data_IF_086337854763
#
_entry.id   IF_086337854763
#
_cell.length_a   1.000
_cell.length_b   1.000
_cell.length_c   1.000
_cell.angle_alpha   90.00
_cell.angle_beta   90.00
_cell.angle_gamma   90.00
#
_symmetry.space_group_name_H-M   'P 1'
#
loop_
_entity.id
_entity.type
_entity.pdbx_description
1 polymer ?
#
# COMPACT_ATOMS: atom_id res chain seq x y z
N UNK A 1 6.59 9.48 -40.94
CA UNK A 1 7.32 8.84 -39.96
C UNK A 1 7.80 9.58 -38.78
N UNK A 2 6.71 10.14 -38.00
CA UNK A 2 6.49 10.71 -36.94
C UNK A 2 6.27 10.37 -35.89
N UNK A 3 4.97 9.20 -36.11
CA UNK A 3 4.12 8.75 -34.95
C UNK A 3 5.49 7.96 -34.27
N UNK A 4 6.18 7.71 -34.94
CA UNK A 4 7.10 6.09 -33.89
C UNK A 4 8.00 7.05 -32.89
N UNK A 5 8.29 8.23 -33.41
CA UNK A 5 9.11 9.02 -32.80
C UNK A 5 8.94 9.84 -31.02
N UNK A 6 7.30 9.96 -31.33
CA UNK A 6 6.95 10.68 -30.56
C UNK A 6 6.59 9.59 -28.98
N UNK A 7 5.95 8.81 -29.67
CA UNK A 7 5.65 7.56 -28.72
C UNK A 7 6.93 6.99 -27.95
N UNK A 8 8.34 6.96 -28.51
CA UNK A 8 9.22 6.47 -27.88
C UNK A 8 10.09 7.71 -26.99
N UNK A 9 9.89 8.93 -26.75
CA UNK A 9 10.42 9.65 -26.72
C UNK A 9 9.79 10.35 -24.85
N UNK A 10 8.48 9.82 -25.40
CA UNK A 10 7.47 9.72 -23.92
C UNK A 10 7.99 8.64 -22.75
N UNK A 11 7.40 7.48 -23.89
CA UNK A 11 8.20 6.72 -23.11
C UNK A 11 10.22 6.41 -22.24
N UNK A 12 10.33 6.88 -22.69
CA UNK A 12 12.13 7.14 -22.39
C UNK A 12 11.96 8.58 -20.91
N UNK A 13 11.58 9.31 -21.28
CA UNK A 13 11.06 10.21 -20.32
C UNK A 13 10.45 9.74 -18.99
N UNK A 14 9.44 8.74 -18.98
CA UNK A 14 8.95 8.60 -17.07
C UNK A 14 9.64 7.36 -16.29
N UNK A 15 11.02 7.19 -17.22
CA UNK A 15 11.61 5.80 -16.59
C UNK A 15 12.40 7.37 -15.42
N UNK A 16 13.19 8.02 -15.91
CA UNK A 16 14.33 9.29 -15.71
C UNK A 16 13.69 10.12 -14.64
N UNK A 17 12.43 10.26 -14.60
CA UNK A 17 12.26 10.49 -13.14
C UNK A 17 11.92 9.69 -11.91
N UNK A 18 11.70 8.12 -12.42
CA UNK A 18 11.70 6.98 -10.83
C UNK A 18 13.25 7.58 -10.62
N UNK A 19 14.09 6.95 -11.87
CA UNK A 19 15.44 7.13 -10.75
C UNK A 19 15.98 8.32 -9.95
N UNK A 20 15.82 9.42 -10.05
CA UNK A 20 15.61 10.74 -9.53
C UNK A 20 15.33 10.59 -8.11
N UNK A 21 14.21 10.25 -7.85
CA UNK A 21 13.20 10.03 -7.08
C UNK A 21 13.65 8.91 -5.60
N UNK A 22 14.08 7.87 -6.55
CA UNK A 22 15.00 6.46 -5.55
C UNK A 22 16.37 7.10 -4.85
N UNK A 23 17.26 8.23 -5.90
CA UNK A 23 18.32 8.51 -5.40
C UNK A 23 18.03 9.41 -3.96
N UNK A 24 16.76 10.14 -3.94
CA UNK A 24 16.44 11.36 -2.87
C UNK A 24 15.99 9.82 -1.60
N UNK A 25 15.58 8.88 -2.04
CA UNK A 25 15.06 7.78 -0.61
C UNK A 25 15.58 7.02 -0.55
N UNK A 26 17.40 7.26 -1.42
CA UNK A 26 17.96 5.75 -1.08
C UNK A 26 19.30 6.23 -0.85
N UNK A 27 19.70 7.60 -0.28
CA UNK A 27 20.85 8.22 0.87
C UNK A 27 20.82 7.70 1.93
N UNK A 28 21.58 5.65 1.95
CA UNK A 28 21.68 5.27 3.37
C UNK A 28 22.82 5.82 3.32
N UNK A 29 22.87 6.75 4.29
CA UNK A 29 24.23 7.46 5.53
C UNK A 29 24.58 6.42 5.99
N UNK A 30 25.46 5.64 5.75
CA UNK A 30 26.28 4.48 6.41
C UNK A 30 26.29 5.13 7.91
N UNK A 31 25.60 4.41 8.63
CA UNK A 31 25.54 4.71 10.39
C UNK A 31 26.17 3.66 10.86
N UNK A 32 27.48 3.63 10.74
CA UNK A 32 27.81 2.36 11.42
C UNK A 32 28.96 2.83 11.86
N UNK A 33 29.74 4.16 11.35
CA UNK A 33 30.60 5.30 12.27
C UNK A 33 30.35 6.12 13.04
N UNK A 34 28.68 5.86 13.25
CA UNK A 34 28.46 7.18 14.30
C UNK A 34 28.06 6.82 15.64
N UNK A 35 27.84 5.29 15.66
CA UNK A 35 27.24 4.60 16.23
C UNK A 35 28.85 3.88 17.33
N UNK A 36 29.55 4.27 18.42
CA UNK A 36 30.11 2.91 19.00
C UNK A 36 29.51 2.81 20.12
N UNK A 37 29.59 1.78 19.80
CA UNK A 37 28.59 0.62 20.86
C UNK A 37 28.68 0.39 22.30
N UNK A 38 28.54 1.53 23.11
CA UNK A 38 28.76 1.43 24.77
C UNK A 38 28.23 0.23 25.31
N UNK A 39 29.34 -0.74 25.37
CA UNK A 39 29.27 -2.02 25.78
C UNK A 39 28.60 -1.64 27.24
N UNK A 40 27.60 -2.11 27.59
CA UNK A 40 26.88 -1.95 29.04
C UNK A 40 27.21 -3.51 29.99
N UNK A 41 28.37 -3.24 30.38
CA UNK A 41 29.13 -3.94 31.38
C UNK A 41 28.24 -4.09 32.64
N UNK A 42 27.32 -4.50 32.42
CA UNK A 42 26.56 -5.34 33.82
C UNK A 42 27.28 -6.88 33.75
N UNK A 43 27.83 -6.94 35.02
CA UNK A 43 28.46 -7.89 35.86
C UNK A 43 27.22 -8.95 35.48
N UNK A 44 28.21 -10.48 35.00
CA UNK A 44 26.65 -11.49 34.88
C UNK A 44 26.08 -11.49 35.74
N UNK A 45 26.89 -11.62 37.23
CA UNK A 45 26.31 -11.88 38.45
C UNK A 45 25.10 -10.73 38.82
N UNK A 46 24.84 -9.40 38.13
CA UNK A 46 23.79 -8.67 38.33
C UNK A 46 22.64 -9.05 37.17
N UNK A 47 23.02 -9.44 36.56
CA UNK A 47 21.86 -9.92 35.56
C UNK A 47 20.69 -11.32 36.00
N UNK A 48 21.64 -11.85 36.96
CA UNK A 48 20.63 -12.91 37.50
C UNK A 48 20.57 -13.17 38.71
N UNK A 49 20.67 -12.00 38.72
CA UNK A 49 19.65 -11.44 40.56
C UNK A 49 18.20 -11.37 40.43
N UNK A 50 17.75 -12.05 41.69
CA UNK A 50 16.40 -12.58 41.63
C UNK A 50 15.47 -11.70 41.48
N UNK A 51 14.09 -11.69 40.74
CA UNK A 51 13.46 -10.60 40.85
C UNK A 51 12.56 -10.87 41.52
N UNK A 52 12.44 -10.24 42.73
CA UNK A 52 11.44 -10.63 43.85
C UNK A 52 9.93 -9.40 43.82
N UNK A 53 9.93 -9.03 42.91
CA UNK A 53 8.69 -7.85 42.78
C UNK A 53 7.73 -9.42 42.04
N UNK A 54 6.49 -9.42 42.86
CA UNK A 54 4.88 -9.60 42.77
C UNK A 54 4.53 -9.13 41.23
N UNK A 55 4.25 -10.32 40.38
CA UNK A 55 3.81 -9.58 39.26
C UNK A 55 2.78 -8.74 38.79
N UNK A 56 2.47 -7.41 38.61
CA UNK A 56 1.72 -6.41 38.60
C UNK A 56 0.33 -7.35 37.72
N UNK A 57 -0.72 -7.64 38.35
CA UNK A 57 -2.15 -7.84 37.69
C UNK A 57 -2.41 -6.59 36.32
N UNK A 58 -2.40 -6.96 35.24
CA UNK A 58 -2.70 -6.46 34.41
C UNK A 58 -4.62 -5.42 34.84
N UNK A 59 -5.01 -4.21 34.02
CA UNK A 59 -6.24 -3.78 34.03
C UNK A 59 -7.11 -4.94 33.80
N UNK A 60 -8.13 -5.05 34.04
CA UNK A 60 -9.16 -5.75 33.45
C UNK A 60 -9.73 -4.99 32.42
N UNK A 61 -9.57 -5.42 31.04
CA UNK A 61 -9.86 -4.84 29.63
C UNK A 61 -11.46 -5.32 29.61
N UNK A 62 -12.36 -4.12 29.55
CA UNK A 62 -13.46 -4.10 29.11
C UNK A 62 -13.63 -4.98 27.82
N UNK A 63 -14.16 -6.53 27.48
CA UNK A 63 -14.36 -6.92 26.50
C UNK A 63 -14.88 -5.48 25.08
N UNK A 64 -14.51 -5.95 23.73
CA UNK A 64 -15.27 -4.90 22.99
C UNK A 64 -16.42 -5.48 22.61
N UNK A 65 -17.37 -4.69 21.95
CA UNK A 65 -18.46 -5.37 21.86
C UNK A 65 -18.58 -5.83 20.56
N UNK A 66 -19.84 -7.70 20.85
CA UNK A 66 -19.14 -8.48 20.01
C UNK A 66 -19.07 -7.71 18.45
N UNK A 67 -18.04 -8.63 17.45
CA UNK A 67 -18.45 -8.50 16.08
C UNK A 67 -20.15 -8.72 15.54
N UNK A 68 -20.38 -7.69 14.23
CA UNK A 68 -21.47 -7.92 13.63
C UNK A 68 -21.61 -9.25 13.56
N UNK A 69 -22.77 -10.13 13.44
CA UNK A 69 -22.85 -11.21 13.15
C UNK A 69 -23.06 -11.36 11.78
N UNK A 70 -22.01 -12.10 10.85
CA UNK A 70 -22.31 -11.83 9.53
C UNK A 70 -23.78 -12.49 9.13
N UNK A 71 -24.56 -12.51 8.88
CA UNK A 71 -26.06 -12.92 9.26
C UNK A 71 -26.34 -13.48 7.73
N UNK A 72 -25.15 -13.09 6.23
CA UNK A 72 -25.53 -13.31 4.80
C UNK A 72 -24.56 -14.77 5.19
N UNK A 73 -25.75 -16.41 4.25
CA UNK A 73 -25.05 -17.28 4.26
C UNK A 73 -23.47 -16.45 2.92
N UNK A 74 -22.75 -17.77 2.88
CA UNK A 74 -21.32 -17.72 1.95
C UNK A 74 -22.19 -17.29 0.66
N UNK A 75 -23.16 -17.83 -0.07
CA UNK A 75 -23.85 -17.54 -1.11
C UNK A 75 -24.25 -16.68 -1.75
N UNK A 76 -25.17 -15.93 -0.64
CA UNK A 76 -25.69 -14.08 -0.50
C UNK A 76 -24.25 -13.70 -0.80
N UNK A 77 -23.33 -13.63 0.14
CA UNK A 77 -22.21 -12.82 -0.15
C UNK A 77 -21.65 -12.89 -1.54
N UNK A 78 -21.35 -14.27 -2.24
CA UNK A 78 -21.13 -14.05 -3.58
C UNK A 78 -21.66 -13.95 -4.60
N UNK A 79 -23.03 -14.03 -4.33
CA UNK A 79 -23.73 -13.40 -5.33
C UNK A 79 -23.84 -11.63 -5.24
N UNK A 80 -24.35 -11.10 -4.08
CA UNK A 80 -23.70 -9.38 -3.79
C UNK A 80 -22.22 -9.30 -5.03
N UNK A 81 -21.35 -9.84 -4.67
CA UNK A 81 -20.03 -9.74 -5.11
C UNK A 81 -20.42 -9.93 -6.56
N UNK A 82 -20.71 -10.90 -6.89
CA UNK A 82 -20.58 -11.05 -8.91
C UNK A 82 -22.01 -9.77 -9.39
N UNK A 83 -23.14 -9.40 -8.72
CA UNK A 83 -23.90 -8.28 -8.98
C UNK A 83 -23.07 -7.01 -8.77
N UNK A 84 -22.25 -6.97 -7.91
CA UNK A 84 -20.89 -5.05 -8.04
C UNK A 84 -20.27 -5.63 -9.33
N UNK A 85 -19.92 -6.79 -9.78
CA UNK A 85 -18.91 -7.07 -11.15
C UNK A 85 -19.32 -6.21 -12.02
N UNK A 86 -21.18 -6.84 -12.34
CA UNK A 86 -21.96 -6.99 -13.17
C UNK A 86 -21.87 -5.37 -13.62
N UNK A 87 -22.85 -4.87 -12.39
CA UNK A 87 -22.79 -3.38 -12.47
C UNK A 87 -21.71 -2.39 -13.14
N UNK A 88 -20.57 -2.62 -12.55
CA UNK A 88 -18.78 -1.93 -12.79
C UNK A 88 -19.11 -2.39 -14.29
N UNK A 89 -19.07 -3.44 -14.51
CA UNK A 89 -18.76 -4.26 -15.93
C UNK A 89 -19.39 -2.89 -16.86
N UNK A 90 -20.64 -3.06 -16.61
CA UNK A 90 -21.68 -2.59 -17.99
C UNK A 90 -21.20 -0.85 -17.40
N UNK A 91 -21.00 -0.10 -15.88
CA UNK A 91 -20.78 1.58 -16.15
C UNK A 91 -19.41 1.31 -16.85
N UNK A 92 -18.21 0.78 -16.81
CA UNK A 92 -17.02 0.58 -17.62
C UNK A 92 -17.28 0.53 -19.41
N UNK A 93 -18.32 -0.09 -19.59
CA UNK A 93 -18.46 -0.27 -21.01
C UNK A 93 -19.31 0.98 -21.54
N UNK A 94 -20.17 2.11 -20.98
CA UNK A 94 -20.96 3.03 -21.37
C UNK A 94 -19.62 4.46 -21.08
N UNK A 95 -18.34 4.38 -20.08
CA UNK A 95 -18.06 4.99 -20.47
C UNK A 95 -16.64 4.89 -21.52
N UNK A 96 -16.36 3.93 -21.77
CA UNK A 96 -15.32 3.76 -22.88
C UNK A 96 -15.86 4.00 -24.14
N UNK A 97 -17.79 3.53 -24.24
CA UNK A 97 -17.98 4.20 -25.16
C UNK A 97 -18.26 5.59 -25.58
N UNK A 98 -18.69 6.46 -24.75
CA UNK A 98 -18.39 7.86 -24.24
C UNK A 98 -16.98 8.57 -24.93
N UNK A 99 -16.00 7.80 -24.26
CA UNK A 99 -14.55 8.12 -24.60
C UNK A 99 -14.31 8.28 -26.07
N UNK A 100 -14.82 7.30 -26.64
CA UNK A 100 -14.65 6.76 -27.94
C UNK A 100 -15.03 7.93 -28.88
N UNK A 101 -16.64 8.19 -28.35
CA UNK A 101 -17.53 9.46 -29.45
C UNK A 101 -16.82 10.11 -29.14
N UNK A 102 -16.10 11.05 -27.85
CA UNK A 102 -15.56 12.39 -27.77
C UNK A 102 -14.12 12.07 -28.48
N UNK A 103 -13.91 11.09 -28.36
CA UNK A 103 -12.37 11.13 -29.36
C UNK A 103 -12.64 11.25 -30.94
N UNK A 104 -13.24 10.57 -30.80
CA UNK A 104 -13.73 10.36 -32.96
C UNK A 104 -14.53 11.89 -33.08
N UNK A 105 -15.21 12.36 -32.15
CA UNK A 105 -15.95 14.06 -31.92
C UNK A 105 -14.33 15.15 -32.59
N UNK A 106 -13.60 14.84 -31.63
CA UNK A 106 -12.48 15.64 -31.96
C UNK A 106 -11.58 15.60 -33.33
N UNK A 107 -11.30 13.90 -33.28
CA UNK A 107 -10.52 13.65 -34.62
C UNK A 107 -11.33 14.41 -35.70
N UNK A 108 -12.75 14.67 -35.99
CA UNK A 108 -13.47 14.95 -37.08
C UNK A 108 -13.51 16.80 -37.25
N UNK A 109 -12.90 17.46 -35.86
CA UNK A 109 -13.47 18.74 -36.26
C UNK A 109 -11.61 19.46 -36.79
N UNK A 110 -10.87 18.26 -36.73
CA UNK A 110 -9.23 18.86 -37.03
C UNK A 110 -9.26 18.34 -38.64
#
# INVERSE_FOLDING_TARGET
MEYGQMKFTIRMGLIGVGALALAACGDSNDASDEVVADNVEIPADDALDDIDEEPVMDEEVTPPPPAPVETQTAEEQQEAVRRSVEDEASSAEDVAAQVKAELDAMNAED
#
